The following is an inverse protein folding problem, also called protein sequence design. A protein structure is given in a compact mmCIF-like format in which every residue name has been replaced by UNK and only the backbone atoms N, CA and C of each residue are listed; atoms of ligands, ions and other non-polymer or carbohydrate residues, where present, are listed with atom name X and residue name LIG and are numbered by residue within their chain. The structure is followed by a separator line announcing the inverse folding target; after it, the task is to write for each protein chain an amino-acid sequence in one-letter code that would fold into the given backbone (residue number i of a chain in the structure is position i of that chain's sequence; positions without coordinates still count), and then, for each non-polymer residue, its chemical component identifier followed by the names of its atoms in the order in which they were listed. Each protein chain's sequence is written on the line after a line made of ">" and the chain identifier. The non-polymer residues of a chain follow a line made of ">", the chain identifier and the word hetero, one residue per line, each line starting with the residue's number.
data_IF_631437095749
#
_entry.id   IF_631437095749
#
_cell.length_a   1.000
_cell.length_b   1.000
_cell.length_c   1.000
_cell.angle_alpha   90.00
_cell.angle_beta   90.00
_cell.angle_gamma   90.00
#
_symmetry.space_group_name_H-M   'P 1'
#
loop_
_entity.id
_entity.type
_entity.pdbx_description
1 polymer ?
#
# COMPACT_ATOMS: atom_id res chain seq x y z
N UNK A 1 -10.66 7.78 17.21
CA UNK A 1 -9.48 6.32 17.58
C UNK A 1 -9.38 6.41 16.07
N UNK A 2 -8.21 6.51 15.37
CA UNK A 2 -7.36 6.40 13.85
C UNK A 2 -6.58 6.17 13.77
N UNK A 3 -5.63 5.34 14.80
CA UNK A 3 -4.37 4.74 14.86
C UNK A 3 -4.27 3.52 14.64
N UNK A 4 -3.36 3.26 13.62
CA UNK A 4 -2.76 1.48 13.10
C UNK A 4 -2.04 1.43 14.00
N UNK A 5 -2.47 -0.43 13.83
CA UNK A 5 -2.25 -1.33 14.77
C UNK A 5 -1.20 -2.47 14.16
N UNK A 6 -0.40 -3.09 14.59
CA UNK A 6 0.36 -4.25 14.13
C UNK A 6 -0.89 -5.50 14.73
N UNK A 7 -1.87 -6.12 13.59
CA UNK A 7 -2.21 -7.29 14.43
C UNK A 7 -2.15 -8.58 14.00
N UNK A 8 -2.54 -9.09 14.96
CA UNK A 8 -1.89 -11.07 14.26
C UNK A 8 -3.15 -11.57 13.42
N UNK A 9 -3.05 -12.41 12.73
CA UNK A 9 -3.74 -13.33 11.34
C UNK A 9 -5.32 -13.20 12.00
N UNK A 10 -5.64 -13.75 13.62
CA UNK A 10 -7.20 -13.69 14.06
C UNK A 10 -7.89 -12.38 14.24
N UNK A 11 -6.60 -11.76 14.65
CA UNK A 11 -7.52 -10.35 14.89
C UNK A 11 -7.62 -9.35 13.52
N UNK A 12 -6.80 -9.62 12.49
CA UNK A 12 -7.21 -9.04 10.55
C UNK A 12 -8.34 -9.27 10.38
N UNK A 13 -9.06 -10.72 10.45
CA UNK A 13 -10.13 -11.70 10.04
C UNK A 13 -11.06 -11.38 10.80
N UNK A 14 -11.29 -10.27 12.10
CA UNK A 14 -12.29 -10.74 12.99
C UNK A 14 -12.45 -9.36 13.47
N UNK A 15 -11.32 -8.19 13.53
CA UNK A 15 -11.97 -7.29 14.09
C UNK A 15 -12.71 -6.43 13.32
N UNK A 16 -14.21 -6.13 13.58
CA UNK A 16 -14.68 -4.82 12.93
C UNK A 16 -14.53 -3.63 13.44
N UNK A 17 -13.67 -2.50 12.68
CA UNK A 17 -13.57 -1.32 13.10
C UNK A 17 -14.72 -0.48 12.50
N UNK A 18 -15.51 0.12 12.58
CA UNK A 18 -16.15 0.67 11.90
C UNK A 18 -16.05 2.53 12.47
N UNK A 19 -15.48 3.17 11.32
CA UNK A 19 -14.94 4.14 11.27
C UNK A 19 -13.92 4.77 9.81
N UNK A 20 -13.84 6.18 9.52
CA UNK A 20 -12.98 6.35 8.25
C UNK A 20 -11.84 5.97 8.60
N UNK A 21 -10.76 5.65 7.39
CA UNK A 21 -9.45 5.19 7.09
C UNK A 21 -8.85 6.60 7.29
N UNK A 22 -7.92 6.62 7.72
CA UNK A 22 -6.42 7.41 7.78
C UNK A 22 -5.01 6.54 7.79
N UNK A 23 -4.84 6.37 6.19
CA UNK A 23 -4.06 5.94 6.00
C UNK A 23 -2.47 6.17 6.21
N UNK A 24 -2.33 7.10 6.68
CA UNK A 24 -0.82 8.14 6.74
C UNK A 24 -0.54 7.74 8.08
N UNK A 25 -1.13 6.53 9.11
CA UNK A 25 -1.32 6.20 10.19
C UNK A 25 -0.19 4.48 9.78
N UNK A 26 -1.12 4.41 9.20
CA UNK A 26 -0.43 2.95 8.72
C UNK A 26 0.74 2.81 8.11
N UNK A 27 1.17 4.10 7.34
CA UNK A 27 2.56 4.00 6.75
C UNK A 27 3.66 4.91 8.03
N UNK A 28 3.19 5.50 8.79
CA UNK A 28 3.87 5.30 10.27
C UNK A 28 4.51 4.43 10.75
N UNK A 29 3.31 3.23 10.78
CA UNK A 29 3.86 2.46 11.69
C UNK A 29 5.18 1.66 11.15
N UNK A 30 4.45 1.81 9.06
CA UNK A 30 5.49 0.87 8.69
C UNK A 30 6.51 1.45 8.43
N UNK A 31 6.70 2.69 8.88
CA UNK A 31 8.34 2.96 8.61
C UNK A 31 9.03 2.63 10.14
N UNK A 32 8.28 2.66 11.08
CA UNK A 32 8.69 2.43 12.65
C UNK A 32 9.31 0.87 12.31
N UNK A 33 8.78 -0.20 12.09
CA UNK A 33 8.94 -1.49 11.86
C UNK A 33 9.84 -1.67 11.10
N UNK A 34 10.03 -1.12 10.17
CA UNK A 34 11.04 -1.25 8.89
C UNK A 34 12.01 -0.71 9.13
N UNK A 35 12.40 0.28 10.26
CA UNK A 35 13.59 0.62 10.62
C UNK A 35 13.98 0.09 11.86
N UNK A 36 13.43 -0.32 12.75
CA UNK A 36 13.56 -1.16 13.82
C UNK A 36 13.72 -2.24 13.90
N UNK A 37 12.60 -3.49 12.96
CA UNK A 37 13.22 -4.55 12.66
C UNK A 37 13.98 -5.49 11.85
N UNK A 38 13.49 -4.62 10.81
CA UNK A 38 13.94 -4.91 9.24
C UNK A 38 14.65 -3.54 8.36
N UNK A 39 16.01 -3.50 8.67
CA UNK A 39 16.85 -2.19 8.31
C UNK A 39 17.15 -2.64 6.89
N UNK A 40 16.87 -2.19 5.93
CA UNK A 40 16.79 -2.16 4.59
C UNK A 40 18.46 -2.48 4.05
N UNK A 41 19.14 -2.17 4.44
CA UNK A 41 20.70 -2.55 4.07
C UNK A 41 21.11 -4.56 4.62
N UNK A 42 20.16 -5.11 4.92
CA UNK A 42 20.09 -6.63 5.24
C UNK A 42 18.60 -6.97 4.82
N UNK A 43 17.95 -6.15 4.23
CA UNK A 43 16.48 -7.29 3.86
C UNK A 43 15.65 -6.59 2.79
N UNK A 44 15.38 -7.59 1.97
CA UNK A 44 14.35 -7.10 1.04
C UNK A 44 13.31 -7.27 1.47
N UNK A 45 12.92 -5.96 1.23
CA UNK A 45 11.42 -5.77 2.38
C UNK A 45 10.28 -5.13 0.55
N UNK A 46 9.18 -5.97 0.87
CA UNK A 46 7.89 -5.66 -0.28
C UNK A 46 6.98 -5.22 0.64
N UNK A 47 5.91 -3.85 0.08
CA UNK A 47 5.13 -3.40 0.51
C UNK A 47 3.80 -3.74 -0.51
N UNK A 48 2.92 -3.95 0.45
CA UNK A 48 1.58 -4.34 -0.38
C UNK A 48 -0.12 -3.28 0.80
N UNK A 49 -0.69 -2.81 -0.02
CA UNK A 49 -1.07 -2.26 0.74
C UNK A 49 -2.80 -2.28 -0.05
N UNK A 50 -4.01 -3.37 0.16
CA UNK A 50 -5.24 -3.08 -0.46
C UNK A 50 -5.99 -2.14 0.68
N UNK A 51 -6.98 -1.62 0.20
CA UNK A 51 -8.21 -0.21 0.27
C UNK A 51 -8.85 -0.10 -0.24
N UNK A 52 -10.51 0.32 0.03
CA UNK A 52 -11.20 0.79 -1.24
C UNK A 52 -10.85 2.35 -1.74
N UNK A 53 -9.94 2.87 -1.00
CA UNK A 53 -8.94 3.84 -1.58
C UNK A 53 -9.80 5.29 -0.66
N UNK A 54 -10.99 5.45 -0.07
CA UNK A 54 -11.59 6.41 0.26
C UNK A 54 -10.22 6.22 1.71
N UNK A 55 -10.10 7.31 1.83
CA UNK A 55 -8.76 8.13 2.67
C UNK A 55 -9.73 9.47 3.40
N UNK A 56 -9.12 10.07 4.81
CA UNK A 56 -9.35 11.25 4.96
C UNK A 56 -8.80 12.30 3.91
N UNK A 57 -9.64 13.18 3.70
CA UNK A 57 -9.12 14.43 2.45
C UNK A 57 -7.79 14.97 2.79
N UNK A 58 -7.53 14.92 3.97
CA UNK A 58 -6.43 16.14 4.04
C UNK A 58 -5.30 15.02 4.58
N UNK A 59 -5.60 13.92 4.94
CA UNK A 59 -4.59 12.83 5.08
C UNK A 59 -4.16 12.11 3.78
N UNK A 60 -4.71 12.34 2.77
CA UNK A 60 -4.72 11.66 1.21
C UNK A 60 -3.05 12.41 0.74
N UNK A 61 -3.50 14.02 0.73
CA UNK A 61 -1.44 14.02 0.14
C UNK A 61 -0.29 13.95 1.33
N UNK A 62 -0.81 13.54 2.73
CA UNK A 62 0.47 13.13 3.57
C UNK A 62 0.54 11.86 3.19
N UNK A 63 -0.49 10.93 2.68
CA UNK A 63 0.11 9.51 2.34
C UNK A 63 0.99 9.45 1.55
N UNK A 64 0.90 10.37 0.13
CA UNK A 64 1.65 10.43 -1.62
C UNK A 64 2.79 10.75 -0.42
N UNK A 65 3.00 11.93 0.16
CA UNK A 65 4.99 12.56 1.02
C UNK A 65 5.36 11.34 1.26
N UNK A 66 4.83 10.41 2.28
CA UNK A 66 4.89 9.66 3.01
C UNK A 66 5.39 8.65 2.60
N UNK A 67 4.50 8.57 1.35
CA UNK A 67 5.26 7.09 0.51
C UNK A 67 6.34 7.50 -0.16
N UNK A 68 6.59 8.54 -0.91
CA UNK A 68 7.23 8.78 -1.71
C UNK A 68 8.72 9.00 -0.74
N UNK A 69 8.79 9.57 0.33
CA UNK A 69 10.07 10.12 1.20
C UNK A 69 10.48 9.08 2.32
N UNK A 70 9.59 8.33 3.09
CA UNK A 70 10.10 7.69 3.73
C UNK A 70 9.98 6.31 3.69
N UNK A 71 8.70 5.93 2.85
CA UNK A 71 8.80 4.29 2.54
C UNK A 71 9.68 3.53 1.07
N UNK A 72 9.13 4.57 0.04
CA UNK A 72 9.75 4.43 -1.35
C UNK A 72 11.18 3.69 -0.93
N UNK A 73 11.36 4.49 -0.17
CA UNK A 73 13.41 4.58 -0.22
C UNK A 73 13.83 3.19 0.50
N UNK A 74 12.99 2.88 1.32
CA UNK A 74 13.26 1.93 2.37
C UNK A 74 12.96 0.38 1.63
N UNK A 75 12.00 -0.02 0.60
CA UNK A 75 11.08 -0.84 0.04
C UNK A 75 11.98 -1.19 -1.28
N UNK A 76 12.27 -2.37 -1.47
CA UNK A 76 12.26 -2.95 -3.33
C UNK A 76 11.58 -2.39 -4.19
N UNK A 77 9.90 -2.99 -3.83
CA UNK A 77 8.61 -2.94 -4.38
C UNK A 77 7.24 -2.33 -3.52
N UNK A 78 6.71 -1.68 -3.76
CA UNK A 78 5.45 -1.49 -3.44
C UNK A 78 4.32 -1.82 -4.42
N UNK A 79 3.00 -2.08 -3.44
CA UNK A 79 2.30 -2.81 -4.42
C UNK A 79 0.75 -2.04 -3.59
N UNK A 80 0.04 -0.81 -4.14
CA UNK A 80 -1.12 -0.52 -3.82
C UNK A 80 -2.22 -0.97 -5.00
N UNK A 81 -3.23 -1.66 -4.29
CA UNK A 81 -3.95 -2.65 -4.48
C UNK A 81 -5.79 -1.44 -3.99
N UNK A 82 -6.41 -1.24 -5.19
CA UNK A 82 -7.96 -0.62 -4.55
C UNK A 82 -9.07 -1.52 -5.02
N UNK A 83 -9.60 -2.00 -4.07
CA UNK A 83 -11.16 -2.53 -3.96
C UNK A 83 -12.25 -2.25 -3.97
N UNK A 84 -12.05 -0.60 -5.35
CA UNK A 84 -12.71 -0.58 -5.49
C UNK A 84 -13.69 -0.06 -7.02
N UNK A 85 -13.96 0.15 -7.89
CA UNK A 85 -13.92 0.53 -9.42
C UNK A 85 -13.50 1.81 -9.64
N UNK A 86 -14.40 2.49 -8.90
CA UNK A 86 -14.69 4.21 -8.55
C UNK A 86 -12.71 4.06 -8.25
N UNK A 87 -12.45 5.24 -9.08
CA UNK A 87 -10.82 5.89 -8.43
C UNK A 87 -11.32 6.66 -7.15
N UNK A 88 -10.82 6.85 -5.98
CA UNK A 88 -10.87 7.31 -5.04
C UNK A 88 -9.49 8.39 -4.97
N UNK A 89 -9.89 9.21 -3.78
CA UNK A 89 -8.43 10.36 -3.45
C UNK A 89 -7.35 9.41 -3.35
N UNK A 90 -7.28 8.81 -2.32
CA UNK A 90 -5.74 8.25 -2.72
C UNK A 90 -5.08 7.22 -3.60
N UNK A 91 -5.99 6.72 -5.08
CA UNK A 91 -5.86 6.95 -6.30
C UNK A 91 -5.05 7.64 -6.86
N UNK A 92 -6.09 9.02 -6.83
CA UNK A 92 -5.05 10.28 -7.27
C UNK A 92 -3.93 10.68 -7.01
N UNK A 93 -3.81 10.45 -5.90
CA UNK A 93 -2.85 11.06 -5.09
C UNK A 93 -1.41 10.17 -5.64
N UNK A 94 -1.78 8.99 -5.62
CA UNK A 94 -0.66 7.74 -5.76
C UNK A 94 -0.54 7.96 -7.22
N UNK A 95 -1.17 7.72 -7.71
CA UNK A 95 -1.44 7.82 -9.50
C UNK A 95 0.15 8.89 -9.45
N UNK A 96 0.02 10.03 -9.50
CA UNK A 96 1.43 10.61 -9.12
C UNK A 96 2.83 10.56 -9.04
N UNK A 97 2.74 9.65 -8.03
CA UNK A 97 3.98 8.70 -7.78
C UNK A 97 4.57 7.48 -9.04
N UNK A 98 3.13 6.66 -9.14
CA UNK A 98 3.38 5.69 -10.45
C UNK A 98 3.27 6.64 -11.30
N UNK A 99 3.64 7.86 -11.92
CA UNK A 99 4.36 8.08 -13.20
C UNK A 99 5.69 8.58 -13.05
N UNK A 100 6.48 8.58 -11.67
CA UNK A 100 7.84 8.75 -11.65
C UNK A 100 8.87 8.32 -10.76
N UNK A 101 7.57 7.35 -10.02
CA UNK A 101 8.55 5.69 -9.31
C UNK A 101 9.06 4.15 -9.90
N UNK A 102 9.72 3.98 -10.27
CA UNK A 102 10.47 2.75 -10.78
C UNK A 102 9.40 1.41 -9.80
N UNK A 103 9.46 1.65 -8.86
CA UNK A 103 9.27 0.98 -7.60
C UNK A 103 8.29 0.98 -6.99
N UNK A 104 7.30 1.34 -7.51
CA UNK A 104 5.17 1.53 -7.52
C UNK A 104 4.78 0.95 -7.96
N UNK A 105 2.96 0.13 -7.96
CA UNK A 105 2.86 0.01 -8.72
C UNK A 105 1.30 0.13 -8.26
N UNK A 106 0.63 0.51 -9.05
CA UNK A 106 -0.99 0.27 -8.61
C UNK A 106 -1.97 -0.37 -9.34
N UNK A 107 -2.73 -1.13 -9.01
CA UNK A 107 -3.58 -1.84 -9.30
C UNK A 107 -5.21 -1.92 -8.84
N UNK A 108 -6.42 -2.05 -9.81
CA UNK A 108 -7.60 -1.94 -9.27
C UNK A 108 -8.20 -3.95 -8.90
N UNK A 109 -8.64 -3.97 -8.29
CA UNK A 109 -9.48 -5.40 -8.09
C UNK A 109 -11.04 -5.34 -7.80
N UNK A 110 -12.04 -5.09 -9.00
CA UNK A 110 -13.09 -5.24 -8.84
C UNK A 110 -13.88 -6.07 -8.22
N UNK A 111 -13.45 -7.68 -8.57
CA UNK A 111 -14.05 -8.90 -8.45
C UNK A 111 -13.36 -9.46 -7.60
N UNK A 112 -13.77 -10.61 -7.01
CA UNK A 112 -12.63 -11.84 -6.46
C UNK A 112 -11.87 -12.44 -8.09
N UNK A 113 -12.42 -12.58 -9.01
CA UNK A 113 -11.85 -13.31 -10.08
C UNK A 113 -10.85 -11.98 -10.66
N UNK A 114 -10.36 -11.15 -10.66
CA UNK A 114 -9.65 -10.18 -10.83
C UNK A 114 -8.20 -10.45 -10.17
N UNK A 115 -7.95 -10.92 -8.71
CA UNK A 115 -7.24 -11.33 -7.35
C UNK A 115 -6.29 -11.76 -8.35
N UNK A 116 -6.22 -12.94 -8.71
CA UNK A 116 -4.74 -13.87 -9.22
C UNK A 116 -4.44 -12.92 -10.36
N UNK A 117 -5.36 -12.68 -11.24
CA UNK A 117 -4.60 -11.83 -12.56
C UNK A 117 -3.58 -10.86 -11.96
N UNK A 118 -4.10 -10.32 -10.67
CA UNK A 118 -3.42 -8.62 -10.78
C UNK A 118 -2.20 -9.19 -9.82
N UNK A 119 -2.34 -9.92 -8.88
CA UNK A 119 -1.06 -10.57 -8.01
C UNK A 119 -0.35 -11.09 -8.80
N UNK A 120 -0.52 -11.77 -10.42
CA UNK A 120 0.32 -12.42 -10.97
C UNK A 120 0.91 -11.57 -12.09
N UNK A 121 0.25 -9.97 -12.37
CA UNK A 121 0.84 -8.92 -12.76
C UNK A 121 1.54 -8.21 -12.38
N UNK A 122 1.13 -7.96 -11.09
CA UNK A 122 2.34 -7.10 -9.88
C UNK A 122 3.68 -8.19 -9.60
N UNK A 123 3.75 -9.66 -9.99
CA UNK A 123 5.30 -9.85 -9.26
C UNK A 123 5.38 -10.67 -10.77
N UNK A 124 5.14 -10.28 -12.21
CA UNK A 124 5.67 -11.01 -12.88
C UNK A 124 7.48 -10.15 -12.65
N UNK A 125 7.99 -11.22 -13.00
CA UNK A 125 9.61 -11.11 -13.37
C UNK A 125 9.84 -10.11 -14.61
N UNK A 126 10.49 -8.72 -14.24
CA UNK A 126 10.90 -8.26 -15.50
C UNK A 126 11.73 -8.74 -16.29
N UNK A 127 11.74 -9.11 -17.39
CA UNK A 127 12.59 -10.03 -18.33
C UNK A 127 12.23 -11.45 -18.93
N UNK A 128 11.17 -11.70 -17.67
CA UNK A 128 10.59 -13.03 -18.69
C UNK A 128 9.84 -12.41 -20.00
N UNK A 129 10.23 -12.55 -21.13
CA UNK A 129 9.65 -13.00 -22.47
C UNK A 129 8.67 -14.16 -22.42
N UNK A 130 7.38 -14.22 -22.66
CA UNK A 130 6.64 -15.04 -22.99
C UNK A 130 7.25 -16.01 -24.30
#
# INVERSE_FOLDING_TARGET
>A
HTQAQEVSEEEFFRATETGGTVVSSALVLMEEIVRARYPSGEWNIYGAQASDGDNWHQDSGRCRKMLDEAILPLVRYYAYVQVADAEQNLWQEYAQLAAIKTNFAMRKVASAQDIYPVFRDLFKKEGAHA
#
